data_IF_429094143175
#
_entry.id   IF_429094143175
#
_cell.length_a   1.000
_cell.length_b   1.000
_cell.length_c   1.000
_cell.angle_alpha   90.00
_cell.angle_beta   90.00
_cell.angle_gamma   90.00
#
_symmetry.space_group_name_H-M   'P 1'
#
loop_
_entity.id
_entity.type
_entity.pdbx_description
1 polymer ?
#
# COMPACT_ATOMS: atom_id res chain seq x y z
N UNK A 1 -20.48 -6.20 -0.34
CA UNK A 1 -19.51 -5.21 -1.35
C UNK A 1 -18.53 -4.25 -0.36
N UNK A 2 -18.92 -3.66 0.61
CA UNK A 2 -18.31 -3.09 1.44
C UNK A 2 -17.06 -4.29 1.95
N UNK A 3 -17.18 -5.53 2.28
CA UNK A 3 -16.07 -6.76 2.45
C UNK A 3 -15.55 -6.58 1.22
N UNK A 4 -15.99 -6.77 0.73
CA UNK A 4 -14.91 -7.19 -0.69
C UNK A 4 -13.73 -6.31 -1.36
N UNK A 5 -14.27 -4.84 -1.17
CA UNK A 5 -13.52 -3.88 -1.30
C UNK A 5 -12.42 -3.68 -0.26
N UNK A 6 -12.89 -3.87 0.91
CA UNK A 6 -11.79 -3.83 2.33
C UNK A 6 -10.97 -5.26 1.97
N UNK A 7 -11.08 -6.31 1.69
CA UNK A 7 -10.21 -7.27 1.03
C UNK A 7 -9.31 -6.68 0.23
N UNK A 8 -9.71 -6.16 -1.02
CA UNK A 8 -8.90 -5.70 -2.20
C UNK A 8 -7.71 -4.61 -1.65
N UNK A 9 -8.14 -3.58 -0.81
CA UNK A 9 -7.35 -2.59 0.00
C UNK A 9 -6.36 -3.61 0.89
N UNK A 10 -6.57 -4.48 1.46
CA UNK A 10 -5.59 -5.30 1.88
C UNK A 10 -4.74 -5.66 1.19
N UNK A 11 -5.07 -6.64 0.26
CA UNK A 11 -4.59 -7.22 -0.70
C UNK A 11 -3.16 -6.27 -1.12
N UNK A 12 -3.67 -5.37 -1.85
CA UNK A 12 -3.03 -3.89 -2.50
C UNK A 12 -1.67 -3.40 -1.11
N UNK A 13 -2.31 -3.38 -0.08
CA UNK A 13 -1.39 -2.67 1.13
C UNK A 13 0.16 -3.82 1.17
N UNK A 14 -0.45 -4.90 1.45
CA UNK A 14 0.80 -6.42 1.34
C UNK A 14 1.32 -6.40 0.36
N UNK A 15 1.10 -5.85 -0.96
CA UNK A 15 2.12 -5.77 -2.12
C UNK A 15 2.83 -4.23 -1.95
N UNK A 16 2.34 -3.55 -1.76
CA UNK A 16 2.83 -2.04 -1.59
C UNK A 16 4.33 -2.56 -0.11
N UNK A 17 3.68 -3.01 1.34
CA UNK A 17 4.66 -3.66 2.18
C UNK A 17 5.97 -4.55 1.80
N UNK A 18 5.46 -5.18 0.93
CA UNK A 18 6.33 -6.37 -0.49
C UNK A 18 7.73 -5.58 -1.15
N UNK A 19 6.80 -4.09 -2.20
CA UNK A 19 7.47 -3.60 -2.80
C UNK A 19 8.38 -2.68 -1.86
N UNK A 20 8.43 -2.80 -0.52
CA UNK A 20 8.75 -1.46 0.30
C UNK A 20 10.28 -2.00 0.79
N UNK A 21 10.26 -3.58 1.52
CA UNK A 21 10.76 -4.05 1.96
C UNK A 21 12.07 -5.01 0.79
N UNK A 22 11.41 -4.79 -0.46
CA UNK A 22 12.17 -4.85 -1.63
C UNK A 22 12.83 -3.71 -1.95
N UNK A 23 12.40 -2.87 -1.92
CA UNK A 23 13.21 -1.47 -1.62
C UNK A 23 14.37 -1.19 -1.29
N UNK A 24 14.40 -1.95 -0.06
CA UNK A 24 15.02 -1.38 1.26
C UNK A 24 16.55 -2.05 1.25
N UNK A 25 16.52 -3.59 0.24
CA UNK A 25 18.14 -4.01 -0.53
C UNK A 25 18.41 -3.36 -1.39
N UNK A 26 17.53 -2.72 -2.34
CA UNK A 26 18.22 -1.91 -3.98
C UNK A 26 18.24 -0.14 -3.34
N UNK A 27 19.58 0.09 -3.36
CA UNK A 27 19.71 1.55 -3.35
C UNK A 27 19.04 2.46 -4.45
N UNK A 28 18.93 1.60 -5.35
CA UNK A 28 18.51 2.48 -6.53
C UNK A 28 16.86 2.84 -7.17
N UNK A 29 16.26 1.94 -5.85
CA UNK A 29 14.72 2.19 -5.69
C UNK A 29 14.41 3.55 -5.57
N UNK A 30 13.41 4.11 -6.17
CA UNK A 30 13.23 5.81 -5.66
C UNK A 30 12.34 5.59 -4.87
N UNK A 31 12.42 5.74 -3.41
CA UNK A 31 11.67 5.72 -2.36
C UNK A 31 10.32 7.17 -2.66
N UNK A 32 10.57 7.83 -3.49
CA UNK A 32 9.11 8.75 -3.66
C UNK A 32 7.95 8.44 -4.45
N UNK A 33 8.13 7.00 -5.25
CA UNK A 33 6.61 6.64 -5.55
C UNK A 33 6.35 5.54 -4.58
N UNK A 34 7.04 4.66 -3.79
CA UNK A 34 6.49 3.55 -2.56
C UNK A 34 5.98 5.16 -1.32
N UNK A 35 6.62 5.95 -1.36
CA UNK A 35 6.09 6.71 -0.18
C UNK A 35 4.62 6.89 -0.78
N UNK A 36 4.75 7.95 -2.10
CA UNK A 36 2.63 8.23 -2.60
C UNK A 36 1.73 6.40 -2.61
N UNK A 37 2.31 5.68 -3.07
CA UNK A 37 1.19 4.71 -2.99
C UNK A 37 1.09 4.00 -1.95
N UNK A 38 2.27 3.87 -0.33
CA UNK A 38 2.31 3.79 1.29
C UNK A 38 0.80 5.18 1.37
N UNK A 39 0.96 6.17 0.85
CA UNK A 39 -0.16 7.86 1.74
C UNK A 39 -1.49 6.83 0.99
N UNK A 40 -1.36 7.07 -0.19
CA UNK A 40 -2.61 6.67 -0.85
C UNK A 40 -3.76 5.09 -0.53
N UNK A 41 -3.39 3.96 -0.05
CA UNK A 41 -3.52 2.92 0.19
C UNK A 41 -4.13 2.91 1.60
N UNK A 42 -3.65 3.95 2.37
CA UNK A 42 -3.94 4.50 3.83
C UNK A 42 -5.09 5.37 3.84
N UNK A 43 -5.09 6.06 3.01
CA UNK A 43 -6.19 7.14 3.08
C UNK A 43 -7.67 6.33 2.44
N UNK A 44 -7.42 4.74 1.17
CA UNK A 44 -8.46 4.13 1.06
C UNK A 44 -9.22 3.22 2.41
N UNK A 45 -7.84 2.64 2.86
CA UNK A 45 -8.19 2.05 3.92
C UNK A 45 -9.13 2.50 5.34
N UNK A 46 -8.91 3.97 5.56
CA UNK A 46 -9.37 4.97 6.62
C UNK A 46 -11.38 5.13 5.74
N UNK A 47 -11.59 5.25 4.37
CA UNK A 47 -12.62 5.25 3.74
C UNK A 47 -13.06 4.13 4.13
N UNK A 48 -12.79 3.21 4.41
CA UNK A 48 -13.45 1.70 4.57
C UNK A 48 -13.84 1.12 5.86
N UNK A 49 -12.92 1.74 6.61
CA UNK A 49 -13.26 1.97 8.16
C UNK A 49 -14.80 2.47 8.65
N UNK A 50 -15.02 3.35 8.00
CA UNK A 50 -16.86 4.03 7.75
C UNK A 50 -17.84 3.04 7.25
#
# INVERSE_FOLDING_TARGET
MQNQLAFLIFEIKGIIDTIEEMASIDEQWNYPCIERLQKKINELAEMVKE
#
